data_IF_033805087705
#
_entry.id   IF_033805087705
#
_cell.length_a   1.000
_cell.length_b   1.000
_cell.length_c   1.000
_cell.angle_alpha   90.00
_cell.angle_beta   90.00
_cell.angle_gamma   90.00
#
_symmetry.space_group_name_H-M   'P 1'
#
loop_
_entity.id
_entity.type
_entity.pdbx_description
1 polymer ?
#
# COMPACT_ATOMS: atom_id res chain seq x y z
N UNK A 1 17.16 -2.99 -3.71
CA UNK A 1 16.02 -4.36 -3.02
C UNK A 1 17.44 -5.11 -3.96
N UNK A 2 17.54 -6.98 -3.57
CA UNK A 2 18.02 -7.75 -3.98
C UNK A 2 17.12 -8.96 -4.53
N UNK A 3 17.41 -9.60 -5.07
CA UNK A 3 16.39 -10.96 -6.35
C UNK A 3 16.37 -11.85 -5.52
N UNK A 4 17.59 -11.91 -4.19
CA UNK A 4 17.89 -13.11 -3.57
C UNK A 4 16.50 -13.66 -2.77
N UNK A 5 15.45 -12.57 -2.52
CA UNK A 5 14.27 -12.86 -1.55
C UNK A 5 12.96 -13.30 -2.26
N UNK A 6 13.16 -13.75 -3.58
CA UNK A 6 11.83 -13.78 -4.31
C UNK A 6 12.26 -15.01 -5.08
N UNK A 7 11.52 -15.90 -4.62
CA UNK A 7 11.87 -17.14 -5.51
C UNK A 7 10.13 -17.46 -6.49
N UNK A 8 8.91 -17.23 -6.17
CA UNK A 8 7.90 -16.92 -7.02
C UNK A 8 6.99 -16.03 -7.13
N UNK A 9 6.41 -15.76 -8.11
CA UNK A 9 4.90 -14.64 -8.10
C UNK A 9 4.07 -14.92 -6.88
N UNK A 10 3.81 -13.05 -6.44
CA UNK A 10 3.51 -13.35 -5.48
C UNK A 10 3.68 -13.61 -4.23
N UNK A 11 4.88 -13.77 -4.06
CA UNK A 11 6.13 -13.71 -2.80
C UNK A 11 6.40 -12.02 -2.63
N UNK A 12 6.49 -11.90 -0.51
CA UNK A 12 5.95 -10.83 -0.40
C UNK A 12 7.51 -10.79 0.76
N UNK A 13 8.64 -9.31 0.66
CA UNK A 13 9.05 -9.12 1.53
C UNK A 13 8.85 -8.85 3.14
N UNK A 14 9.59 -8.56 4.15
CA UNK A 14 9.65 -8.07 5.05
C UNK A 14 8.09 -7.24 5.31
N UNK A 15 7.15 -7.00 6.18
CA UNK A 15 6.58 -5.71 6.19
C UNK A 15 7.57 -4.57 6.58
N UNK A 16 6.69 -3.43 6.26
CA UNK A 16 7.33 -2.09 6.59
C UNK A 16 6.01 -1.10 6.89
N UNK A 17 5.92 -1.00 8.19
CA UNK A 17 5.06 -0.37 8.72
C UNK A 17 4.75 1.04 8.59
N UNK A 18 3.72 2.07 8.41
CA UNK A 18 3.70 2.97 8.14
C UNK A 18 2.41 3.42 8.64
N UNK A 19 2.05 5.14 9.13
CA UNK A 19 0.85 5.22 9.57
C UNK A 19 0.08 6.65 9.04
N UNK A 20 -0.82 7.16 8.86
CA UNK A 20 -1.40 8.07 8.51
C UNK A 20 -2.39 8.59 10.20
N UNK A 21 -1.99 9.77 10.47
CA UNK A 21 -2.27 10.56 11.38
C UNK A 21 -3.58 11.58 11.33
N UNK A 22 -4.36 11.15 11.93
CA UNK A 22 -5.58 11.89 11.70
C UNK A 22 -5.64 12.79 13.12
N UNK A 23 -6.02 14.58 12.87
CA UNK A 23 -5.85 15.02 13.87
C UNK A 23 -7.56 16.03 14.15
N UNK A 24 -7.39 15.83 15.89
CA UNK A 24 -9.19 16.80 15.79
C UNK A 24 -10.35 15.89 15.73
N UNK A 25 -10.13 14.23 15.54
CA UNK A 25 -11.65 13.99 14.53
C UNK A 25 -12.90 14.16 15.87
N UNK A 26 -13.44 14.64 15.07
CA UNK A 26 -15.16 14.79 15.62
C UNK A 26 -16.27 13.74 15.14
N UNK A 27 -16.58 12.94 16.07
CA UNK A 27 -17.75 12.02 15.98
C UNK A 27 -18.86 12.05 16.05
N UNK A 28 -19.19 13.51 16.30
CA UNK A 28 -20.49 14.41 16.03
C UNK A 28 -20.96 14.39 14.52
N UNK A 29 -20.20 14.27 13.73
CA UNK A 29 -20.35 14.14 12.39
C UNK A 29 -20.18 13.03 11.20
N UNK A 30 -19.02 13.16 11.60
CA UNK A 30 -18.56 11.24 11.14
C UNK A 30 -17.60 10.33 12.29
N UNK A 31 -18.88 9.20 12.17
CA UNK A 31 -17.89 7.99 13.00
C UNK A 31 -17.28 6.68 12.07
N UNK A 32 -17.06 6.57 11.14
CA UNK A 32 -15.91 6.08 10.46
C UNK A 32 -15.44 6.31 9.49
N UNK A 33 -14.49 5.58 8.86
CA UNK A 33 -13.15 7.22 8.04
C UNK A 33 -13.24 5.65 6.84
N UNK A 34 -12.95 5.86 5.65
CA UNK A 34 -12.73 4.45 4.44
C UNK A 34 -11.21 5.55 3.97
N UNK A 35 -10.30 4.70 3.77
CA UNK A 35 -8.95 5.10 2.78
C UNK A 35 -8.52 4.62 1.40
N UNK A 36 -8.92 5.31 0.37
CA UNK A 36 -8.07 5.12 -1.09
C UNK A 36 -7.24 5.47 -1.05
N UNK A 37 -5.97 4.40 -1.05
CA UNK A 37 -4.81 4.61 -1.95
C UNK A 37 -4.54 4.63 -3.53
N UNK A 38 -3.74 5.95 -4.18
CA UNK A 38 -3.81 5.93 -5.50
C UNK A 38 -1.88 6.17 -6.00
N UNK A 39 -1.88 5.21 -7.42
CA UNK A 39 -0.52 5.83 -7.36
C UNK A 39 -0.79 4.42 -9.07
N UNK A 40 0.50 4.53 -9.29
CA UNK A 40 0.70 3.43 -11.14
C UNK A 40 0.69 2.33 -10.92
N UNK A 41 0.09 1.79 -11.16
CA UNK A 41 -0.20 -0.09 -10.59
C UNK A 41 0.88 -0.85 -11.74
N UNK A 42 1.34 -1.60 -10.93
CA UNK A 42 2.53 -2.45 -11.44
C UNK A 42 1.83 -3.06 -12.82
N UNK A 43 2.19 -2.92 -14.06
CA UNK A 43 1.81 -3.93 -15.73
C UNK A 43 0.86 -5.13 -15.30
N UNK A 44 1.38 -5.34 -14.29
CA UNK A 44 0.99 -7.21 -14.15
C UNK A 44 0.33 -7.69 -13.07
N UNK A 45 -0.02 -6.70 -12.14
CA UNK A 45 -0.91 -6.83 -11.28
C UNK A 45 -1.57 -5.25 -10.82
N UNK A 46 -2.79 -5.22 -10.88
CA UNK A 46 -3.12 -3.78 -10.85
C UNK A 46 -2.96 -3.07 -9.06
N UNK A 47 -3.40 -4.31 -8.23
CA UNK A 47 -3.53 -3.96 -6.70
C UNK A 47 -1.86 -3.50 -5.85
N UNK A 48 -1.11 -3.38 -6.89
CA UNK A 48 0.47 -3.41 -6.11
C UNK A 48 1.06 -2.13 -7.05
N UNK A 49 1.98 -1.57 -6.66
CA UNK A 49 2.29 -0.07 -6.75
C UNK A 49 3.46 -0.21 -7.98
N UNK A 50 3.40 0.32 -8.85
CA UNK A 50 4.85 0.36 -9.88
C UNK A 50 5.97 0.79 -9.09
N UNK A 51 7.26 0.70 -9.49
CA UNK A 51 8.34 0.91 -9.21
C UNK A 51 9.33 1.53 -10.11
N UNK A 52 8.69 1.70 -11.28
CA UNK A 52 8.72 2.23 -12.64
C UNK A 52 9.74 1.39 -13.25
N UNK A 53 10.27 1.43 -14.26
CA UNK A 53 11.24 0.95 -15.01
C UNK A 53 12.28 1.30 -15.66
N UNK A 54 13.28 0.85 -16.34
CA UNK A 54 14.78 1.48 -16.59
C UNK A 54 16.09 1.06 -16.31
N UNK A 55 16.56 1.52 -16.41
CA UNK A 55 18.26 1.04 -15.79
C UNK A 55 18.41 1.46 -14.56
N UNK A 56 18.73 0.40 -13.58
CA UNK A 56 19.42 0.76 -12.40
C UNK A 56 17.74 0.43 -11.66
N UNK A 57 17.01 0.05 -12.36
CA UNK A 57 15.53 0.16 -10.97
C UNK A 57 15.24 -1.49 -11.01
N UNK A 58 14.92 -2.10 -9.94
CA UNK A 58 14.25 -3.46 -9.94
C UNK A 58 12.96 -3.57 -10.98
N UNK A 59 12.87 -5.18 -11.46
CA UNK A 59 11.72 -5.36 -12.18
C UNK A 59 11.05 -6.71 -11.58
N UNK A 60 10.04 -6.86 -12.13
CA UNK A 60 9.56 -8.01 -11.73
C UNK A 60 8.51 -7.74 -10.26
N UNK A 61 8.62 -6.37 -9.70
CA UNK A 61 8.24 -6.84 -8.29
C UNK A 61 7.59 -4.71 -7.91
N UNK A 62 6.93 -4.89 -7.33
CA UNK A 62 5.97 -4.13 -6.62
C UNK A 62 6.04 -3.72 -5.79
N UNK A 63 4.98 -3.17 -4.86
CA UNK A 63 5.04 -2.77 -3.69
C UNK A 63 3.29 -3.13 -3.47
N UNK A 64 3.06 -3.71 -2.63
CA UNK A 64 1.70 -4.26 -2.12
C UNK A 64 1.55 -3.17 -0.70
N UNK A 65 0.04 -2.81 -0.63
CA UNK A 65 0.00 -2.20 0.81
C UNK A 65 -1.16 -3.27 1.50
N UNK A 66 -1.37 -2.89 2.65
CA UNK A 66 -1.98 -4.09 3.36
C UNK A 66 -2.14 -2.94 5.02
N UNK A 67 -3.50 -3.21 5.30
CA UNK A 67 -4.08 -2.83 6.90
C UNK A 67 -3.45 -3.37 7.85
N UNK A 68 -3.63 -2.92 8.94
CA UNK A 68 -3.35 -3.81 10.22
C UNK A 68 -3.73 -4.84 10.76
N UNK A 69 -4.67 -5.25 9.82
CA UNK A 69 -4.96 -6.77 9.95
C UNK A 69 -4.42 -7.64 9.11
N UNK A 70 -3.88 -7.23 8.20
CA UNK A 70 -2.72 -7.93 7.40
C UNK A 70 -3.89 -8.16 5.89
N UNK A 71 -4.70 -7.68 6.07
CA UNK A 71 -5.75 -7.96 4.53
C UNK A 71 -5.21 -6.57 3.26
N UNK A 72 -4.70 -7.02 1.92
CA UNK A 72 -4.26 -6.44 0.90
C UNK A 72 -5.45 -5.20 0.50
N UNK A 73 -4.77 -4.10 0.72
CA UNK A 73 -5.93 -2.71 -0.33
C UNK A 73 -5.90 -2.81 -1.57
N UNK A 74 -6.62 -2.19 -2.68
CA UNK A 74 -6.47 -1.96 -3.74
C UNK A 74 -5.96 -0.82 -3.81
N UNK A 75 -5.84 -0.51 -5.12
CA UNK A 75 -5.32 0.59 -5.45
C UNK A 75 -6.42 1.44 -6.55
N UNK A 76 -6.48 2.33 -6.38
CA UNK A 76 -7.49 2.97 -7.46
C UNK A 76 -8.60 2.75 -7.30
N UNK A 77 -9.29 2.50 -6.35
CA UNK A 77 -10.40 2.21 -6.33
C UNK A 77 -11.09 2.89 -4.63
N UNK A 78 -12.71 3.16 -4.62
CA UNK A 78 -13.28 3.17 -3.68
C UNK A 78 -13.06 2.44 -2.40
N UNK A 79 -12.90 3.41 -1.35
CA UNK A 79 -13.11 2.15 -0.19
C UNK A 79 -14.22 1.36 0.03
N UNK A 80 -13.63 0.05 0.40
CA UNK A 80 -14.40 -0.84 0.85
C UNK A 80 -14.33 -1.47 2.19
N UNK A 81 -13.84 -0.99 2.75
CA UNK A 81 -13.46 -0.64 4.46
C UNK A 81 -13.59 0.32 5.46
N UNK A 82 -14.16 0.02 6.73
CA UNK A 82 -14.18 1.47 7.25
C UNK A 82 -13.44 1.35 8.66
N UNK A 83 -12.98 2.20 8.90
CA UNK A 83 -11.91 2.16 10.56
C UNK A 83 -12.92 3.31 11.38
N UNK A 84 -13.67 2.56 12.61
CA UNK A 84 -14.04 3.37 13.59
C UNK A 84 -13.01 4.45 13.94
N UNK A 85 -13.72 5.54 14.05
CA UNK A 85 -13.23 7.12 14.28
C UNK A 85 -13.51 6.63 15.92
N UNK A 86 -12.80 7.95 16.62
CA UNK A 86 -12.99 8.16 17.99
C UNK A 86 -12.57 10.02 18.20
N UNK A 87 -13.24 10.12 19.42
CA UNK A 87 -12.96 11.44 19.44
C UNK A 87 -11.15 11.64 19.86
N UNK A 88 -10.77 13.26 19.21
CA UNK A 88 -9.52 13.04 19.33
C UNK A 88 -8.18 12.59 17.91
N UNK A 89 -7.10 12.58 18.62
CA UNK A 89 -6.68 12.49 17.34
C UNK A 89 -6.55 10.62 17.04
N UNK A 90 -6.33 10.32 16.01
CA UNK A 90 -6.49 9.18 15.28
C UNK A 90 -5.47 8.54 14.64
N UNK A 91 -5.11 7.09 14.53
CA UNK A 91 -3.72 7.08 14.12
C UNK A 91 -4.26 5.34 13.09
N UNK A 92 -4.29 5.79 12.00
CA UNK A 92 -4.76 4.46 10.83
C UNK A 92 -3.09 4.06 10.73
N UNK A 93 -2.90 2.81 10.67
CA UNK A 93 -1.98 1.73 10.63
C UNK A 93 -2.08 1.26 9.41
N UNK A 94 -1.31 1.03 8.74
CA UNK A 94 -0.82 0.22 7.35
C UNK A 94 0.41 -0.60 7.31
N UNK A 95 0.30 -1.21 6.46
CA UNK A 95 2.30 -2.18 6.51
C UNK A 95 2.26 -1.82 4.70
N UNK A 96 3.43 -2.00 4.28
CA UNK A 96 3.94 -1.91 2.81
C UNK A 96 4.98 -3.40 2.89
N UNK A 97 4.77 -3.97 1.63
CA UNK A 97 5.56 -5.17 1.46
C UNK A 97 6.07 -4.79 -0.02
N UNK A 98 6.84 -5.47 -0.10
CA UNK A 98 7.38 -5.87 -1.98
C UNK A 98 7.06 -7.17 -2.10
N UNK A 99 6.39 -7.01 -3.38
CA UNK A 99 5.73 -8.46 -3.78
C UNK A 99 6.22 -8.54 -5.25
N UNK A 100 6.89 -9.72 -5.60
CA UNK A 100 7.27 -10.51 -6.77
C UNK A 100 5.53 -10.46 -7.78
N UNK A 101 6.02 -9.74 -8.76
CA UNK A 101 4.81 -9.62 -9.70
C UNK A 101 5.34 -10.64 -11.07
N UNK A 102 6.27 -10.09 -11.61
CA UNK A 102 7.10 -11.26 -12.45
C UNK A 102 7.40 -12.52 -11.58
N UNK A 103 7.92 -13.56 -13.25
CA UNK A 103 8.83 -14.83 -12.60
C UNK A 103 9.63 -14.47 -12.62
N UNK A 104 10.83 -13.46 -12.77
CA UNK A 104 12.27 -13.38 -12.64
C UNK A 104 12.26 -11.98 -12.38
N UNK A 105 12.77 -11.48 -11.38
CA UNK A 105 13.17 -10.48 -10.04
C UNK A 105 14.31 -9.96 -10.58
N UNK A 106 14.82 -8.51 -10.96
CA UNK A 106 16.32 -8.12 -11.08
C UNK A 106 16.23 -7.54 -9.93
N UNK A 107 17.34 -7.24 -9.27
CA UNK A 107 17.59 -6.22 -8.06
C UNK A 107 17.86 -4.76 -8.83
N UNK A 108 17.76 -4.01 -7.90
CA UNK A 108 17.63 -2.25 -7.83
C UNK A 108 17.44 -1.03 -7.50
N UNK A 109 17.00 -0.09 -7.57
CA UNK A 109 16.52 0.60 -6.59
C UNK A 109 14.99 0.26 -6.97
N UNK A 110 14.08 0.60 -5.81
CA UNK A 110 12.53 0.26 -5.82
C UNK A 110 11.66 1.00 -5.29
N UNK A 111 11.47 2.12 -5.63
CA UNK A 111 10.63 3.24 -5.00
C UNK A 111 9.38 3.57 -6.05
N UNK A 112 8.24 3.65 -5.12
CA UNK A 112 7.46 4.05 -5.32
C UNK A 112 6.41 5.31 -4.96
N UNK A 113 5.66 6.15 -5.39
CA UNK A 113 5.12 6.81 -4.89
C UNK A 113 3.52 6.75 -4.75
N UNK A 114 2.67 7.46 -3.79
CA UNK A 114 1.59 6.99 -3.72
C UNK A 114 0.57 8.14 -2.99
N UNK A 115 -0.44 8.36 -3.53
CA UNK A 115 -1.26 9.41 -1.96
C UNK A 115 -2.39 8.80 -2.00
N UNK A 116 -3.03 9.36 -1.01
CA UNK A 116 -4.46 8.61 -0.10
C UNK A 116 -5.04 9.85 -0.32
N UNK A 117 -6.72 9.74 -0.54
CA UNK A 117 -8.16 10.11 -0.49
C UNK A 117 -8.66 9.08 1.05
N UNK A 118 -9.35 10.46 1.78
CA UNK A 118 -10.13 10.07 2.75
C UNK A 118 -11.67 9.98 3.18
N UNK A 119 -12.32 9.44 2.96
CA UNK A 119 -14.07 9.66 2.70
C UNK A 119 -14.62 8.85 4.34
N UNK A 120 -15.68 9.95 4.81
CA UNK A 120 -16.26 9.82 6.12
C UNK A 120 -17.48 9.75 5.81
N UNK A 121 -17.76 9.06 7.15
CA UNK A 121 -19.13 8.42 6.86
C UNK A 121 -19.91 7.96 8.22
#
# INVERSE_FOLDING_TARGET
ISSNRFHAVGEDSNPIPFAIHLQDCSTAVSQHVGVTFHGVADGKNPDVLSVGEGPGIASGIGIALFDSQGQQLPLNRPADRWISLYRGPTTLNFVAKYRATGRQVTGGAANAQAWFSLTYQ
#
